data_IF_580140487140
#
_entry.id   IF_580140487140
#
_cell.length_a   1.000
_cell.length_b   1.000
_cell.length_c   1.000
_cell.angle_alpha   90.00
_cell.angle_beta   90.00
_cell.angle_gamma   90.00
#
_symmetry.space_group_name_H-M   'P 1'
#
loop_
_entity.id
_entity.type
_entity.pdbx_description
1 polymer ?
#
# COMPACT_ATOMS: atom_id res chain seq x y z
N UNK A 1 -3.46 -14.06 2.76
CA UNK A 1 -3.55 -14.62 4.53
C UNK A 1 -3.37 -16.02 4.42
N UNK A 2 -2.79 -17.15 4.23
CA UNK A 2 -2.66 -18.26 3.79
C UNK A 2 -3.17 -19.24 5.16
N UNK A 3 -2.50 -18.74 6.22
CA UNK A 3 -2.74 -19.26 7.70
C UNK A 3 -3.97 -18.82 8.46
N UNK A 4 -4.26 -17.94 7.56
CA UNK A 4 -5.81 -17.12 8.38
C UNK A 4 -6.80 -18.33 8.45
N UNK A 5 -7.35 -18.39 9.77
CA UNK A 5 -9.37 -18.72 9.47
C UNK A 5 -10.21 -18.25 9.22
N UNK A 6 -9.81 -16.87 8.62
CA UNK A 6 -10.86 -16.22 7.78
C UNK A 6 -10.33 -15.65 6.61
N UNK A 7 -10.85 -16.45 5.74
CA UNK A 7 -10.63 -16.57 4.35
C UNK A 7 -11.66 -14.69 3.46
N UNK A 8 -12.62 -14.11 4.26
CA UNK A 8 -13.11 -13.04 3.82
C UNK A 8 -11.79 -11.97 3.74
N UNK A 9 -11.53 -11.11 3.17
CA UNK A 9 -10.80 -9.88 2.97
C UNK A 9 -11.57 -8.84 2.88
N UNK A 10 -12.70 -8.90 1.87
CA UNK A 10 -13.38 -7.44 1.27
C UNK A 10 -14.46 -7.35 2.04
N UNK A 11 -15.12 -6.49 2.54
CA UNK A 11 -16.65 -6.32 3.20
C UNK A 11 -17.69 -6.95 3.03
N UNK A 12 -17.85 -7.33 1.51
CA UNK A 12 -18.75 -7.65 0.94
C UNK A 12 -18.40 -9.15 0.61
N UNK A 13 -17.37 -9.55 0.84
CA UNK A 13 -17.32 -11.41 0.67
C UNK A 13 -18.17 -12.04 2.48
N UNK A 14 -18.53 -12.87 2.09
CA UNK A 14 -19.27 -13.84 2.34
C UNK A 14 -18.20 -15.54 2.82
N UNK A 15 -17.98 -15.16 4.24
CA UNK A 15 -17.52 -16.35 4.60
C UNK A 15 -17.87 -17.19 5.23
N UNK A 16 -18.54 -18.50 4.41
CA UNK A 16 -19.55 -19.50 5.49
C UNK A 16 -18.50 -20.64 6.22
N UNK A 17 -17.15 -20.37 5.83
CA UNK A 17 -16.33 -21.33 6.43
C UNK A 17 -15.72 -20.75 8.09
N UNK A 18 -15.74 -19.10 8.10
CA UNK A 18 -15.88 -17.94 9.21
C UNK A 18 -17.30 -18.24 10.22
N UNK A 19 -18.66 -18.22 9.38
CA UNK A 19 -19.82 -18.30 10.45
C UNK A 19 -19.86 -19.46 11.21
N UNK A 20 -19.17 -20.78 10.14
CA UNK A 20 -19.27 -21.98 10.85
C UNK A 20 -18.07 -22.38 12.04
N UNK A 21 -16.83 -21.45 12.12
CA UNK A 21 -15.89 -21.29 12.88
C UNK A 21 -16.34 -20.47 14.55
N UNK A 22 -16.99 -19.25 13.82
CA UNK A 22 -17.91 -18.69 14.85
C UNK A 22 -18.68 -18.81 15.61
N UNK A 23 -19.81 -20.10 15.09
CA UNK A 23 -20.76 -21.05 15.53
C UNK A 23 -19.88 -21.75 16.47
N UNK A 24 -19.09 -22.54 16.26
CA UNK A 24 -18.76 -23.36 16.89
C UNK A 24 -17.96 -22.71 18.27
N UNK A 25 -17.05 -21.61 18.33
CA UNK A 25 -16.27 -21.08 19.45
C UNK A 25 -17.60 -20.54 20.03
N UNK A 26 -18.39 -20.09 19.74
CA UNK A 26 -19.71 -19.51 20.65
C UNK A 26 -20.13 -20.70 21.63
N UNK A 27 -19.75 -21.68 20.97
CA UNK A 27 -20.46 -22.89 22.04
C UNK A 27 -19.14 -23.87 22.92
N UNK A 28 -18.40 -23.01 22.95
CA UNK A 28 -17.48 -23.37 23.34
C UNK A 28 -16.06 -24.86 23.14
N UNK A 29 -16.87 -25.02 21.40
CA UNK A 29 -16.27 -26.24 20.73
C UNK A 29 -14.91 -25.71 19.64
N UNK A 30 -14.37 -24.89 19.71
CA UNK A 30 -13.35 -24.40 18.99
C UNK A 30 -12.78 -23.19 19.44
N UNK A 31 -11.62 -22.82 19.05
CA UNK A 31 -10.54 -21.54 19.54
C UNK A 31 -10.07 -21.31 18.14
N UNK A 32 -10.55 -19.74 17.92
CA UNK A 32 -9.66 -19.47 16.72
C UNK A 32 -8.38 -19.10 17.32
N UNK A 33 -7.26 -19.65 15.93
CA UNK A 33 -5.85 -19.31 16.59
C UNK A 33 -5.35 -18.54 15.59
N UNK A 34 -5.72 -18.52 14.13
CA UNK A 34 -5.04 -17.02 13.66
C UNK A 34 -6.32 -16.27 12.50
N UNK A 35 -6.01 -15.22 13.08
CA UNK A 35 -6.63 -14.28 12.29
C UNK A 35 -5.66 -13.38 11.20
N UNK A 36 -6.22 -12.61 10.14
CA UNK A 36 -4.97 -11.80 9.04
C UNK A 36 -4.50 -10.85 10.44
N UNK A 37 -3.21 -10.67 10.78
CA UNK A 37 -2.40 -9.65 11.15
C UNK A 37 -2.86 -8.61 10.86
N UNK A 38 -3.03 -7.53 11.88
CA UNK A 38 -3.55 -5.95 11.56
C UNK A 38 -2.44 -5.02 12.04
N UNK A 39 -1.87 -4.03 11.24
CA UNK A 39 -1.06 -3.39 12.01
C UNK A 39 -1.46 -2.60 12.58
N UNK A 40 -1.28 -2.40 14.04
CA UNK A 40 -1.20 -1.82 15.13
C UNK A 40 -0.51 -0.16 14.57
N UNK A 41 -1.28 0.74 15.31
CA UNK A 41 -0.51 2.08 15.27
C UNK A 41 -0.24 2.59 16.67
N UNK A 42 0.59 3.39 16.79
CA UNK A 42 0.80 3.97 18.20
C UNK A 42 1.36 5.12 18.30
N UNK A 43 1.67 5.54 18.74
CA UNK A 43 2.70 6.87 19.05
C UNK A 43 3.67 6.94 18.22
N UNK A 44 3.94 8.03 17.16
CA UNK A 44 4.59 8.59 16.08
C UNK A 44 5.73 8.42 16.59
N UNK A 45 6.90 7.89 16.31
CA UNK A 45 8.15 7.52 16.78
C UNK A 45 8.94 8.54 15.99
N UNK A 46 9.51 9.91 16.53
CA UNK A 46 10.79 10.44 16.13
C UNK A 46 11.29 9.93 14.42
N UNK A 47 11.63 8.51 15.13
CA UNK A 47 12.81 7.50 13.80
C UNK A 47 12.69 6.11 14.49
N UNK A 48 12.02 5.55 12.68
CA UNK A 48 11.94 4.50 12.91
C UNK A 48 12.68 3.15 13.64
N UNK A 49 12.81 2.27 14.06
CA UNK A 49 13.46 1.25 15.10
C UNK A 49 13.30 -0.06 14.29
N UNK A 50 14.17 -1.16 14.94
CA UNK A 50 14.43 -2.28 14.60
C UNK A 50 12.60 -3.15 14.82
N UNK A 51 12.12 -2.42 15.77
CA UNK A 51 10.56 -3.07 16.52
C UNK A 51 9.70 -2.46 15.25
N UNK A 52 9.89 -1.24 14.93
CA UNK A 52 9.00 -0.86 13.90
C UNK A 52 9.08 -1.49 12.68
N UNK A 53 10.41 -1.81 12.12
CA UNK A 53 10.41 -2.63 10.89
C UNK A 53 9.92 -3.59 10.88
N UNK A 54 10.21 -4.63 12.00
CA UNK A 54 9.54 -5.96 12.29
C UNK A 54 7.67 -5.98 12.46
N UNK A 55 7.19 -5.13 12.89
CA UNK A 55 5.77 -4.99 12.67
C UNK A 55 5.53 -4.50 10.79
N UNK A 56 6.39 -3.88 10.32
CA UNK A 56 6.06 -3.51 9.04
C UNK A 56 5.96 -4.75 8.42
N UNK A 57 7.48 -5.70 8.59
CA UNK A 57 7.50 -6.47 7.63
C UNK A 57 6.60 -7.76 7.97
N UNK A 58 5.82 -8.21 9.24
CA UNK A 58 5.19 -9.10 9.77
C UNK A 58 3.34 -8.13 8.82
N UNK A 59 3.29 -6.93 8.71
CA UNK A 59 2.29 -6.83 8.14
C UNK A 59 2.28 -5.70 6.49
N UNK A 60 3.19 -6.84 6.20
CA UNK A 60 3.71 -5.71 5.33
C UNK A 60 2.71 -6.02 3.57
N UNK A 61 2.03 -6.51 3.68
CA UNK A 61 0.47 -7.07 2.42
C UNK A 61 -0.10 -5.62 3.00
N UNK A 62 -0.49 -5.49 4.26
CA UNK A 62 -1.59 -4.53 4.79
C UNK A 62 -0.89 -3.16 4.27
N UNK A 63 0.35 -3.22 4.95
CA UNK A 63 1.09 -1.56 4.21
C UNK A 63 1.34 -1.47 3.13
N UNK A 64 1.07 -2.31 2.24
CA UNK A 64 1.17 -2.29 0.75
C UNK A 64 -0.62 -1.77 0.30
N UNK A 65 -1.43 -2.89 0.80
CA UNK A 65 -2.52 -2.38 0.76
C UNK A 65 -3.17 -1.07 0.91
N UNK A 66 -2.91 -0.33 2.13
CA UNK A 66 -3.42 0.91 2.66
C UNK A 66 -2.22 1.80 1.38
N UNK A 67 -0.81 1.75 0.83
CA UNK A 67 -0.61 2.18 0.09
C UNK A 67 -1.20 2.33 -1.49
N UNK A 68 -1.69 0.96 -1.70
CA UNK A 68 -2.41 0.96 -3.00
C UNK A 68 -4.16 1.67 -2.79
N UNK A 69 -4.52 2.24 -1.43
CA UNK A 69 -5.75 2.82 -1.50
C UNK A 69 -5.18 4.38 -1.90
N UNK A 70 -4.35 4.77 -0.93
CA UNK A 70 -3.22 6.34 -1.25
C UNK A 70 -3.07 6.58 -2.35
N UNK A 71 -2.20 5.61 -3.11
CA UNK A 71 -2.21 5.79 -4.82
C UNK A 71 -3.24 5.98 -5.70
N UNK A 72 -4.60 4.68 -5.54
CA UNK A 72 -5.66 5.61 -5.80
C UNK A 72 -6.50 6.41 -6.21
N UNK A 73 -6.03 7.05 -4.84
CA UNK A 73 -7.05 8.57 -4.36
C UNK A 73 -5.76 10.17 -5.05
N UNK A 74 -4.82 9.04 -5.03
CA UNK A 74 -3.96 10.34 -5.89
C UNK A 74 -4.19 10.18 -7.05
N UNK A 75 -4.45 9.38 -7.72
CA UNK A 75 -4.89 9.03 -8.98
C UNK A 75 -5.84 9.50 -9.65
N UNK A 76 -6.94 10.14 -8.56
CA UNK A 76 -8.24 10.37 -8.95
C UNK A 76 -8.29 12.05 -8.35
N UNK A 77 -7.07 12.34 -7.61
CA UNK A 77 -7.36 13.51 -7.46
C UNK A 77 -6.65 13.83 -8.86
N UNK A 78 -5.98 13.87 -9.57
CA UNK A 78 -5.14 13.95 -10.88
C UNK A 78 -6.30 13.95 -11.57
N UNK A 79 -7.33 12.89 -11.74
CA UNK A 79 -8.57 13.24 -13.31
C UNK A 79 -9.74 14.27 -12.50
N UNK A 80 -9.87 14.55 -11.33
CA UNK A 80 -10.35 15.76 -11.02
C UNK A 80 -9.57 17.10 -11.59
N UNK A 81 -8.95 17.21 -11.45
CA UNK A 81 -7.47 18.26 -11.68
C UNK A 81 -7.50 18.43 -13.48
N UNK A 82 -7.24 17.31 -14.24
CA UNK A 82 -7.62 17.26 -15.61
C UNK A 82 -8.74 18.29 -16.13
N UNK A 83 -9.79 17.27 -15.45
CA UNK A 83 -11.22 17.36 -15.54
C UNK A 83 -11.30 18.75 -15.65
N UNK A 84 -10.71 19.84 -14.40
CA UNK A 84 -11.03 20.90 -13.90
C UNK A 84 -10.60 22.11 -15.18
N UNK A 85 -9.27 21.91 -15.22
CA UNK A 85 -8.17 22.68 -16.01
C UNK A 85 -8.69 22.34 -17.48
N UNK A 86 -9.92 21.94 -17.38
CA UNK A 86 -10.74 22.18 -19.28
C UNK A 86 -10.36 21.53 -20.39
N UNK A 87 -9.57 20.30 -19.85
CA UNK A 87 -8.69 19.58 -21.15
C UNK A 87 -9.48 18.95 -21.29
N UNK A 88 -9.54 19.01 -23.00
CA UNK A 88 -10.71 18.54 -23.74
C UNK A 88 -9.74 17.28 -24.31
N UNK A 89 -8.51 17.18 -24.46
CA UNK A 89 -7.86 15.90 -24.96
C UNK A 89 -8.31 14.87 -24.27
N UNK A 90 -9.09 14.09 -24.40
CA UNK A 90 -10.14 12.86 -24.59
C UNK A 90 -8.62 11.81 -23.85
N UNK A 91 -7.77 11.77 -24.64
CA UNK A 91 -6.52 10.83 -24.70
C UNK A 91 -6.08 10.81 -23.56
N UNK A 92 -5.60 12.18 -22.70
CA UNK A 92 -4.82 12.59 -21.50
C UNK A 92 -5.94 11.89 -20.56
N UNK A 93 -7.48 12.46 -20.56
CA UNK A 93 -8.26 11.51 -19.39
C UNK A 93 -8.23 10.32 -19.59
N UNK A 94 -8.60 10.14 -20.56
CA UNK A 94 -8.39 8.57 -20.74
C UNK A 94 -7.18 7.63 -20.23
N UNK A 95 -5.96 7.66 -20.49
CA UNK A 95 -4.74 7.80 -19.99
C UNK A 95 -4.71 7.45 -18.64
N UNK A 96 -5.36 8.56 -17.57
CA UNK A 96 -5.11 9.15 -16.26
C UNK A 96 -5.97 8.07 -15.53
N UNK A 97 -7.49 7.65 -16.43
CA UNK A 97 -8.51 6.82 -16.15
C UNK A 97 -7.81 4.99 -15.87
N UNK A 98 -6.73 5.14 -16.94
CA UNK A 98 -5.99 3.79 -16.83
C UNK A 98 -5.01 3.98 -16.21
N UNK A 99 -4.27 4.61 -15.73
CA UNK A 99 -3.64 4.92 -14.74
C UNK A 99 -4.41 4.79 -13.25
N UNK A 100 -5.40 5.19 -12.84
CA UNK A 100 -6.15 4.99 -11.81
C UNK A 100 -6.61 3.61 -11.31
N UNK A 101 -6.48 2.62 -12.99
CA UNK A 101 -7.05 1.52 -12.52
C UNK A 101 -6.09 0.79 -12.37
N UNK A 102 -4.72 0.80 -12.49
CA UNK A 102 -3.57 -0.18 -12.91
C UNK A 102 -2.63 0.41 -12.16
N UNK A 103 -1.93 1.38 -12.04
CA UNK A 103 -0.94 2.07 -11.29
C UNK A 103 -0.46 1.67 -9.74
N UNK A 104 -1.85 1.40 -9.15
CA UNK A 104 -1.83 0.82 -7.40
C UNK A 104 -0.84 -0.72 -7.73
N UNK A 105 -0.99 -1.25 -8.57
CA UNK A 105 -0.74 -2.94 -8.33
C UNK A 105 0.98 -2.77 -9.12
N UNK A 106 1.71 -3.98 -8.70
CA UNK A 106 2.68 -4.41 -9.17
C UNK A 106 2.70 -4.48 -11.07
N UNK A 107 4.07 -3.95 -11.86
CA UNK A 107 3.81 -3.30 -12.90
C UNK A 107 3.78 -4.85 -13.40
N UNK A 108 3.92 -6.02 -13.32
CA UNK A 108 3.78 -7.31 -13.96
C UNK A 108 1.79 -7.49 -14.30
N UNK A 109 1.29 -7.11 -13.38
CA UNK A 109 -0.08 -7.07 -13.14
C UNK A 109 -0.72 -5.82 -14.61
N UNK A 110 0.31 -5.15 -14.82
CA UNK A 110 -0.47 -4.43 -15.97
C UNK A 110 -0.15 -4.81 -17.56
N UNK A 111 -1.71 -5.15 -17.88
CA UNK A 111 -1.82 -5.74 -19.49
C UNK A 111 -0.61 -4.78 -20.22
N UNK A 112 -0.02 -5.86 -21.24
CA UNK A 112 1.13 -5.25 -22.37
C UNK A 112 0.69 -4.25 -23.03
N UNK A 113 -0.43 -4.44 -23.73
CA UNK A 113 -1.16 -2.98 -24.75
C UNK A 113 -1.62 -1.86 -23.80
N UNK A 114 -1.94 -1.99 -22.39
CA UNK A 114 -1.84 -0.79 -21.70
C UNK A 114 -1.08 -0.36 -20.83
N UNK A 115 0.63 -1.18 -21.11
CA UNK A 115 1.56 -0.26 -20.25
C UNK A 115 2.35 1.23 -20.85
N UNK A 116 1.86 1.52 -22.28
CA UNK A 116 2.39 2.81 -23.02
C UNK A 116 1.30 3.52 -22.27
N UNK A 117 0.15 3.89 -22.23
CA UNK A 117 -0.92 4.46 -21.76
C UNK A 117 -0.59 4.55 -20.83
N UNK A 118 -0.27 3.95 -19.61
CA UNK A 118 -0.05 3.87 -18.22
C UNK A 118 1.03 5.13 -17.56
N UNK A 119 2.26 4.37 -18.34
CA UNK A 119 3.03 5.68 -18.56
C UNK A 119 3.15 6.76 -19.17
N UNK A 120 2.70 6.85 -19.81
CA UNK A 120 1.84 8.38 -20.92
C UNK A 120 1.16 8.77 -19.87
N UNK A 121 0.60 8.79 -18.56
CA UNK A 121 -0.39 9.19 -17.69
C UNK A 121 1.17 9.14 -16.33
N UNK A 122 1.52 8.57 -16.23
CA UNK A 122 2.81 9.09 -15.14
C UNK A 122 3.64 10.17 -15.58
N UNK A 123 3.93 9.95 -16.98
CA UNK A 123 5.08 11.34 -17.28
C UNK A 123 4.13 12.61 -17.00
N UNK A 124 3.05 12.76 -17.50
CA UNK A 124 2.50 13.59 -16.96
C UNK A 124 2.15 14.83 -15.48
N UNK A 125 2.66 13.48 -14.81
CA UNK A 125 2.30 13.87 -13.23
C UNK A 125 3.66 13.25 -12.40
N UNK A 126 4.35 14.13 -12.08
CA UNK A 126 5.76 14.23 -11.57
C UNK A 126 5.34 13.73 -9.81
N UNK A 127 4.03 13.82 -9.32
CA UNK A 127 3.87 13.30 -8.18
C UNK A 127 3.25 11.68 -8.31
N UNK A 128 2.79 11.42 -9.45
CA UNK A 128 2.39 10.17 -9.39
C UNK A 128 3.65 9.05 -9.79
N UNK A 129 4.67 9.40 -10.70
CA UNK A 129 6.04 9.04 -10.84
C UNK A 129 6.55 8.77 -9.61
N UNK A 130 6.57 10.25 -8.30
CA UNK A 130 7.48 9.91 -6.92
C UNK A 130 6.69 8.62 -6.33
N UNK A 131 5.35 8.85 -6.61
CA UNK A 131 4.69 7.57 -5.63
C UNK A 131 5.03 6.04 -6.28
N UNK A 132 5.22 5.85 -7.68
CA UNK A 132 5.51 4.51 -7.82
C UNK A 132 6.61 4.02 -7.44
N UNK A 133 7.87 5.26 -7.66
CA UNK A 133 8.94 4.78 -7.51
C UNK A 133 9.48 4.73 -5.98
N UNK A 134 8.75 5.73 -5.06
CA UNK A 134 8.42 5.43 -4.00
C UNK A 134 8.06 4.06 -3.04
N UNK A 135 7.03 3.47 -3.93
CA UNK A 135 6.75 2.10 -3.96
C UNK A 135 7.26 0.79 -3.82
N UNK A 136 7.79 1.31 -5.00
CA UNK A 136 9.16 -0.09 -5.60
C UNK A 136 10.24 0.03 -4.49
N UNK A 137 10.54 1.19 -3.97
CA UNK A 137 11.62 1.44 -2.91
C UNK A 137 10.91 0.83 -1.34
N UNK A 138 10.03 1.08 -1.36
CA UNK A 138 9.04 0.31 0.20
C UNK A 138 9.03 -1.29 -0.13
N UNK A 139 8.68 -1.58 -1.20
CA UNK A 139 9.09 -3.47 -1.55
C UNK A 139 10.12 -3.88 -1.42
N UNK A 140 11.44 -3.09 -1.97
CA UNK A 140 12.37 -3.60 -1.63
C UNK A 140 12.77 -4.19 -0.29
N UNK A 141 12.25 -3.12 0.70
CA UNK A 141 12.62 -3.43 2.13
C UNK A 141 12.65 -4.87 2.61
N UNK A 142 11.72 -5.39 1.58
CA UNK A 142 11.53 -6.88 2.40
C UNK A 142 11.52 -8.12 1.27
N UNK A 143 11.81 -7.42 0.01
CA UNK A 143 12.30 -8.60 -0.84
C UNK A 143 13.97 -9.21 -1.17
N UNK A 144 14.51 -8.04 -0.28
CA UNK A 144 16.15 -7.90 -0.37
C UNK A 144 16.50 -9.25 0.71
N UNK A 145 17.37 -10.13 0.03
CA UNK A 145 17.91 -10.92 1.24
C UNK A 145 19.33 -11.46 1.43
N UNK A 146 20.22 -10.37 1.27
CA UNK A 146 21.38 -10.12 1.13
C UNK A 146 21.60 -8.47 2.46
N UNK A 147 20.81 -8.42 3.06
CA UNK A 147 20.90 -7.53 3.75
C UNK A 147 20.76 -7.15 5.35
N UNK A 148 21.41 -6.64 6.25
CA UNK A 148 21.66 -7.29 7.37
C UNK A 148 20.28 -6.34 7.93
N UNK A 149 19.54 -6.48 9.56
CA UNK A 149 18.75 -5.87 10.20
C UNK A 149 18.86 -4.51 10.35
N UNK A 150 20.14 -4.00 10.79
CA UNK A 150 20.14 -2.60 10.81
C UNK A 150 20.87 -1.98 9.37
N UNK A 151 20.74 -2.93 8.30
CA UNK A 151 21.07 -1.36 7.19
C UNK A 151 19.47 -1.45 6.95
N UNK A 152 18.13 -2.58 6.94
CA UNK A 152 17.02 -2.47 6.77
C UNK A 152 16.70 -1.33 7.67
N UNK A 153 16.42 -1.26 8.52
CA UNK A 153 16.30 0.01 9.58
C UNK A 153 16.91 1.02 8.92
N UNK A 154 18.20 1.47 8.74
CA UNK A 154 18.41 2.65 8.35
C UNK A 154 17.91 2.85 6.79
N UNK A 155 17.65 2.09 6.29
CA UNK A 155 16.87 2.11 4.45
C UNK A 155 15.62 2.66 4.74
N UNK A 156 14.11 2.30 5.54
CA UNK A 156 12.93 2.40 6.13
C UNK A 156 13.40 3.87 6.64
N UNK A 157 14.48 4.27 7.58
CA UNK A 157 14.60 5.74 8.20
C UNK A 157 14.61 6.66 6.87
N UNK A 158 15.51 6.21 5.64
CA UNK A 158 16.18 6.71 4.57
C UNK A 158 14.51 6.86 3.93
N UNK A 159 14.11 6.12 3.66
CA UNK A 159 12.72 6.29 3.11
C UNK A 159 11.58 7.17 3.44
N UNK A 160 11.28 7.27 4.88
CA UNK A 160 10.65 7.58 5.58
C UNK A 160 10.90 9.30 5.50
N UNK A 161 11.94 9.93 5.67
CA UNK A 161 12.96 11.17 5.45
C UNK A 161 12.64 11.84 3.76
N UNK A 162 12.64 10.58 3.26
CA UNK A 162 12.65 11.02 1.49
C UNK A 162 10.75 10.97 1.46
N UNK A 163 10.08 10.62 2.01
CA UNK A 163 8.72 10.79 1.67
C UNK A 163 8.53 11.65 2.34
N UNK A 164 8.85 12.90 3.93
CA UNK A 164 8.52 13.59 4.26
C UNK A 164 9.36 15.06 3.91
N UNK A 165 9.94 14.53 3.02
CA UNK A 165 10.86 15.91 1.83
C UNK A 165 10.07 16.12 1.12
N UNK A 166 9.12 14.78 0.02
CA UNK A 166 8.27 15.01 -0.97
C UNK A 166 7.94 15.83 -1.35
N UNK A 167 7.46 16.87 -0.17
CA UNK A 167 6.13 17.87 -0.72
C UNK A 167 4.63 17.10 -1.47
N UNK A 168 4.51 15.92 -0.84
CA UNK A 168 3.45 15.19 -1.25
C UNK A 168 3.06 14.29 -0.31
N UNK A 169 1.53 15.35 0.07
CA UNK A 169 0.74 14.99 1.52
C UNK A 169 0.06 13.27 1.42
N UNK A 170 0.33 12.56 0.81
CA UNK A 170 -0.16 11.10 0.44
C UNK A 170 1.26 10.51 0.97
N UNK A 171 2.35 10.98 0.53
CA UNK A 171 3.86 9.99 0.78
C UNK A 171 4.19 10.53 2.13
N UNK A 172 3.99 11.80 2.99
CA UNK A 172 4.30 12.69 4.48
C UNK A 172 3.49 11.78 5.39
N UNK A 173 1.64 12.08 5.00
CA UNK A 173 0.76 10.78 5.66
C UNK A 173 1.27 9.45 6.15
N UNK A 174 1.75 8.83 4.98
CA UNK A 174 2.03 7.60 4.89
C UNK A 174 3.99 7.11 5.90
N UNK A 175 4.44 8.16 5.61
CA UNK A 175 5.97 7.84 6.88
C UNK A 175 5.20 8.06 7.92
N UNK A 176 4.42 8.88 8.35
CA UNK A 176 3.82 9.52 9.77
C UNK A 176 2.86 7.85 10.16
N UNK A 177 2.74 7.37 9.56
CA UNK A 177 1.81 5.67 9.50
C UNK A 177 2.80 5.13 9.94
N UNK A 178 3.71 4.79 9.41
CA UNK A 178 5.27 3.73 9.39
C UNK A 178 5.59 3.96 10.47
N UNK A 179 6.14 5.15 10.70
CA UNK A 179 6.92 5.60 12.27
C UNK A 179 6.00 5.20 13.28
N UNK A 180 4.60 5.77 13.10
CA UNK A 180 3.61 5.02 14.36
C UNK A 180 3.50 3.34 14.15
N UNK A 181 4.07 2.78 13.40
CA UNK A 181 3.95 0.78 13.14
C UNK A 181 4.52 0.78 14.50
N UNK A 182 3.90 -0.44 15.57
CA UNK A 182 4.21 -0.90 16.69
C UNK A 182 3.22 -2.34 16.47
N UNK A 183 4.40 -3.43 17.39
CA UNK A 183 3.62 -5.08 16.99
C UNK A 183 2.76 -5.60 18.35
#
# INVERSE_FOLDING_TARGET
YPTSAKLSVKPYEFDIGWAYIRGLEMLGLAKVRKTPPMLKLGDIKPVADSKTLEALIANRYEVMAKYARDMRHACAAEVRRLKAEGSRSSAKLANMRLARRWLHRDEDKIPAHLKAQVESARDHSPSLAKLVAMREELRLLWTRTNVSAEQLVADLQAWCKKAEESGIAALQEFALKLRAAHA
#
